data_IF_071826647105
#
_entry.id   IF_071826647105
#
_cell.length_a   1.000
_cell.length_b   1.000
_cell.length_c   1.000
_cell.angle_alpha   90.00
_cell.angle_beta   90.00
_cell.angle_gamma   90.00
#
_symmetry.space_group_name_H-M   'P 1'
#
loop_
_entity.id
_entity.type
_entity.pdbx_description
1 polymer ?
#
# COMPACT_ATOMS: atom_id res chain seq x y z
N UNK A 1 -3.68 -4.49 15.70
CA UNK A 1 -4.74 -3.69 16.40
C UNK A 1 -4.48 -2.97 17.28
N UNK A 2 -4.68 -1.72 16.87
CA UNK A 2 -4.30 -0.15 17.62
C UNK A 2 -4.62 -0.50 19.27
N UNK A 3 -4.09 -0.11 20.17
CA UNK A 3 -4.80 -0.40 21.83
C UNK A 3 -6.12 0.46 22.27
N UNK A 4 -6.79 1.17 21.13
CA UNK A 4 -7.53 1.59 20.92
C UNK A 4 -8.86 0.65 20.19
N UNK A 5 -8.51 -0.25 19.30
CA UNK A 5 -9.23 -0.86 18.90
C UNK A 5 -9.38 -0.87 17.34
N UNK A 6 -9.44 0.33 16.96
CA UNK A 6 -9.20 0.90 15.60
C UNK A 6 -8.26 0.10 14.81
N UNK A 7 -8.58 0.22 13.08
CA UNK A 7 -7.93 -0.51 11.98
C UNK A 7 -8.53 0.04 10.92
N UNK A 8 -7.66 0.71 10.17
CA UNK A 8 -7.63 1.72 8.86
C UNK A 8 -7.56 0.61 7.41
N UNK A 9 -8.78 0.15 7.16
CA UNK A 9 -8.36 -0.82 6.12
C UNK A 9 -8.86 0.29 4.44
N UNK A 10 -7.69 0.81 4.14
CA UNK A 10 -7.78 1.69 2.57
C UNK A 10 -7.62 1.30 1.54
N UNK A 11 -7.96 1.46 0.23
CA UNK A 11 -8.39 0.94 -0.88
C UNK A 11 -7.70 2.51 -1.76
N UNK A 12 -6.56 2.26 -2.15
CA UNK A 12 -5.82 3.36 -3.22
C UNK A 12 -6.56 2.92 -4.68
N UNK A 13 -7.26 3.72 -5.08
CA UNK A 13 -7.91 3.74 -6.46
C UNK A 13 -7.02 4.58 -6.88
N UNK A 14 -6.55 4.29 -8.26
CA UNK A 14 -6.21 4.88 -9.67
C UNK A 14 -7.79 5.87 -10.08
N UNK A 15 -7.82 6.59 -10.64
CA UNK A 15 -8.86 7.45 -11.32
C UNK A 15 -7.87 8.14 -12.74
N UNK A 16 -8.87 7.15 -13.65
CA UNK A 16 -8.36 8.35 -15.05
C UNK A 16 -9.24 9.69 -15.19
N UNK A 17 -8.40 10.85 -15.54
CA UNK A 17 -9.30 11.83 -15.92
C UNK A 17 -9.85 11.28 -17.81
N UNK A 18 -10.93 11.95 -18.32
CA UNK A 18 -11.35 11.86 -19.71
C UNK A 18 -10.53 11.76 -20.82
N UNK A 19 -10.11 11.54 -21.72
CA UNK A 19 -9.70 11.21 -22.90
C UNK A 19 -9.28 12.36 -23.31
N UNK A 20 -7.84 12.55 -23.70
CA UNK A 20 -6.40 12.77 -23.99
C UNK A 20 -5.57 12.27 -24.36
N UNK A 21 -5.08 11.73 -26.00
CA UNK A 21 -4.01 11.60 -26.56
C UNK A 21 -3.08 12.29 -26.37
N UNK A 22 -2.09 12.08 -24.95
CA UNK A 22 -0.70 12.46 -25.23
C UNK A 22 -0.02 13.22 -23.98
N UNK A 23 -1.14 13.14 -23.03
CA UNK A 23 -1.08 13.83 -21.42
C UNK A 23 0.40 12.77 -20.36
N UNK A 24 1.52 13.34 -20.18
CA UNK A 24 2.20 12.91 -19.64
C UNK A 24 2.07 13.23 -17.76
N UNK A 25 0.97 13.66 -17.48
CA UNK A 25 1.10 13.92 -16.55
C UNK A 25 0.58 12.67 -15.39
N UNK A 26 0.86 12.71 -14.12
CA UNK A 26 0.68 11.53 -13.03
C UNK A 26 -0.62 11.05 -12.90
N UNK A 27 -0.84 10.18 -13.03
CA UNK A 27 -1.99 9.21 -12.64
C UNK A 27 -2.37 9.62 -11.22
N UNK A 28 -3.82 10.35 -11.46
CA UNK A 28 -4.54 10.60 -10.49
C UNK A 28 -5.20 9.30 -9.34
N UNK A 29 -4.22 9.42 -7.98
CA UNK A 29 -4.82 8.09 -6.87
C UNK A 29 -5.85 8.94 -5.54
N UNK A 30 -6.28 8.51 -5.60
CA UNK A 30 -7.49 8.96 -4.30
C UNK A 30 -7.70 7.56 -3.03
N UNK A 31 -7.26 8.16 -2.09
CA UNK A 31 -7.49 7.10 -0.91
C UNK A 31 -8.59 6.81 -0.72
N UNK A 32 -9.33 5.69 -0.40
CA UNK A 32 -10.81 5.81 -0.05
C UNK A 32 -11.12 4.89 1.19
N UNK A 33 -11.68 5.12 2.70
CA UNK A 33 -11.35 4.33 3.89
C UNK A 33 -12.64 3.66 3.77
N UNK A 34 -12.34 2.32 3.49
CA UNK A 34 -13.29 1.12 3.49
C UNK A 34 -13.48 1.04 4.37
N UNK A 35 -12.75 0.73 5.76
CA UNK A 35 -13.24 0.29 7.14
C UNK A 35 -12.50 1.17 7.78
N UNK A 36 -13.42 1.64 8.91
CA UNK A 36 -13.48 2.32 10.34
C UNK A 36 -14.03 1.27 11.00
N UNK A 37 -12.99 0.28 11.68
CA UNK A 37 -13.70 -0.53 12.38
C UNK A 37 -14.10 0.14 13.98
N UNK A 38 -15.54 0.28 14.10
CA UNK A 38 -15.94 0.67 15.48
C UNK A 38 -16.51 -0.79 16.23
N UNK A 39 -17.19 -1.68 15.08
CA UNK A 39 -17.32 -2.68 15.74
C UNK A 39 -17.22 -3.48 14.28
N UNK A 40 -16.64 -5.14 14.77
CA UNK A 40 -16.29 -5.98 13.82
C UNK A 40 -17.47 -6.90 13.04
N UNK A 41 -17.31 -6.76 11.82
CA UNK A 41 -18.33 -7.70 11.11
C UNK A 41 -17.76 -8.36 10.16
N UNK A 42 -17.63 -9.36 9.30
CA UNK A 42 -16.65 -10.57 8.50
C UNK A 42 -16.84 -10.19 7.09
N UNK A 43 -17.67 -8.80 6.82
CA UNK A 43 -18.21 -8.87 5.48
C UNK A 43 -16.61 -8.84 4.30
N UNK A 44 -16.07 -7.86 4.02
CA UNK A 44 -15.21 -7.29 3.67
C UNK A 44 -13.65 -7.27 3.83
N UNK A 45 -13.48 -8.61 4.00
CA UNK A 45 -11.49 -8.60 4.44
C UNK A 45 -10.98 -8.74 3.51
N UNK A 46 -10.16 -8.06 2.99
CA UNK A 46 -9.01 -8.21 2.15
C UNK A 46 -7.93 -8.92 2.56
N UNK A 47 -7.96 -10.47 1.87
CA UNK A 47 -7.20 -11.63 3.15
C UNK A 47 -6.07 -11.49 2.03
N UNK A 48 -4.83 -10.76 2.83
CA UNK A 48 -3.72 -10.59 2.99
C UNK A 48 -2.91 -12.18 2.86
N UNK A 49 -2.57 -12.62 1.71
CA UNK A 49 -2.61 -13.88 0.67
C UNK A 49 -0.61 -14.50 1.33
N UNK A 50 -0.14 -13.64 0.40
CA UNK A 50 1.75 -13.69 0.72
C UNK A 50 2.54 -12.41 1.21
N UNK A 51 3.06 -12.46 2.06
CA UNK A 51 3.94 -11.47 2.10
C UNK A 51 5.48 -12.10 1.00
N UNK A 52 5.66 -10.73 0.61
CA UNK A 52 6.96 -11.08 -0.59
C UNK A 52 7.86 -10.44 0.11
N UNK A 53 7.74 -9.22 0.84
CA UNK A 53 9.35 -8.11 1.27
C UNK A 53 8.55 -8.05 2.73
N UNK A 54 9.61 -7.27 3.59
CA UNK A 54 9.40 -6.81 4.94
C UNK A 54 11.03 -5.71 5.21
N UNK A 55 11.23 -4.68 5.76
CA UNK A 55 11.54 -4.05 6.28
C UNK A 55 11.83 -3.03 7.63
N UNK A 56 12.64 -3.52 8.86
CA UNK A 56 12.70 -3.19 9.82
C UNK A 56 13.25 -1.35 10.27
N UNK A 57 13.18 -0.61 11.02
CA UNK A 57 13.48 0.51 11.31
C UNK A 57 12.51 1.61 12.21
N UNK A 58 13.40 1.69 13.00
CA UNK A 58 13.16 2.87 14.16
C UNK A 58 11.75 2.20 15.14
N UNK A 59 12.05 0.71 15.65
CA UNK A 59 10.79 0.26 16.03
C UNK A 59 9.30 -0.02 15.55
N UNK A 60 9.36 -0.09 14.08
CA UNK A 60 8.55 -0.20 13.16
C UNK A 60 9.04 -1.09 12.05
N UNK A 61 7.89 -1.69 11.52
CA UNK A 61 8.31 -2.36 10.32
C UNK A 61 7.24 -1.99 9.26
N UNK A 62 7.71 -1.92 7.78
CA UNK A 62 6.96 -2.07 6.70
C UNK A 62 6.62 -3.49 6.08
N UNK A 63 6.33 -3.72 5.43
CA UNK A 63 5.51 -4.99 5.09
C UNK A 63 5.11 -4.83 3.34
N UNK A 64 5.44 -5.69 2.59
CA UNK A 64 4.60 -5.55 0.95
C UNK A 64 4.27 -7.01 0.50
N UNK A 65 3.90 -7.20 -0.37
CA UNK A 65 2.88 -8.44 -1.02
C UNK A 65 1.68 -8.42 -1.97
N UNK A 66 1.35 -9.27 -1.99
CA UNK A 66 -0.01 -9.58 -2.73
C UNK A 66 -0.78 -10.58 -1.53
N UNK A 67 -2.81 -10.07 -2.29
CA UNK A 67 -3.37 -10.53 -1.92
C UNK A 67 -3.89 -11.81 -2.79
N UNK A 68 -4.88 -12.69 -0.97
CA UNK A 68 -5.11 -14.06 -2.06
C UNK A 68 -6.17 -14.03 -2.70
N UNK A 69 -7.33 -13.25 -2.45
CA UNK A 69 -8.27 -12.78 -3.52
C UNK A 69 -7.55 -11.92 -4.86
N UNK A 70 -7.86 -12.41 -5.49
CA UNK A 70 -7.51 -12.38 -7.77
C UNK A 70 -6.31 -11.80 -7.86
N UNK A 71 -5.36 -12.74 -7.10
CA UNK A 71 -4.08 -13.53 -7.15
C UNK A 71 -3.18 -12.36 -7.90
N UNK A 72 -3.28 -11.09 -7.58
CA UNK A 72 -2.79 -10.17 -8.67
C UNK A 72 -2.65 -8.84 -7.63
N UNK A 73 -3.83 -8.41 -6.64
CA UNK A 73 -3.47 -7.27 -6.12
C UNK A 73 -2.53 -6.93 -5.02
N UNK A 74 -1.59 -6.43 -5.18
CA UNK A 74 -0.75 -6.12 -4.29
C UNK A 74 -0.76 -5.09 -2.74
N UNK A 75 -0.56 -4.97 -1.47
CA UNK A 75 -0.72 -4.81 -0.30
C UNK A 75 0.80 -4.29 0.23
N UNK A 76 0.53 -3.11 0.57
CA UNK A 76 1.65 -2.44 1.09
C UNK A 76 1.23 -2.17 2.99
N UNK A 77 2.10 -2.42 3.75
CA UNK A 77 1.41 -2.31 5.30
C UNK A 77 2.46 -1.97 6.34
N UNK A 78 1.99 -0.68 7.02
CA UNK A 78 3.26 -0.25 8.20
C UNK A 78 2.56 -0.91 9.92
N UNK A 79 3.70 -1.65 10.54
CA UNK A 79 3.66 -2.02 11.69
C UNK A 79 4.30 -1.60 12.53
N UNK A 80 4.46 -1.63 14.18
CA UNK A 80 5.04 -1.66 14.82
C UNK A 80 5.51 -2.63 15.74
N UNK A 81 7.28 -2.88 15.63
CA UNK A 81 8.45 -4.01 15.85
C UNK A 81 7.98 -4.63 17.43
N UNK A 82 6.42 -5.03 17.67
CA UNK A 82 6.25 -5.49 18.79
C UNK A 82 5.75 -6.93 18.41
N UNK A 83 6.04 -7.27 20.08
CA UNK A 83 5.49 -8.42 19.93
C UNK A 83 4.09 -8.98 19.14
N UNK A 84 3.09 -7.91 19.33
CA UNK A 84 1.85 -8.03 18.95
C UNK A 84 1.87 -7.47 17.05
N UNK A 85 2.70 -6.93 16.61
CA UNK A 85 2.83 -6.70 15.47
C UNK A 85 1.95 -6.05 14.96
N UNK A 86 1.47 -4.41 15.98
CA UNK A 86 0.28 -3.43 15.78
C UNK A 86 0.34 -2.95 14.49
N UNK A 87 -0.69 -3.12 13.61
CA UNK A 87 -0.95 -2.72 12.54
C UNK A 87 -0.93 -1.26 12.82
N UNK A 88 -0.30 -0.07 11.94
CA UNK A 88 -0.45 1.56 11.88
C UNK A 88 -1.13 1.47 10.57
N UNK A 89 -0.76 0.88 9.21
CA UNK A 89 -2.14 1.46 8.60
C UNK A 89 -1.86 0.10 7.12
N UNK A 90 -2.93 0.03 6.60
CA UNK A 90 -2.39 -1.41 5.25
C UNK A 90 -3.29 -0.08 4.27
N UNK A 91 -2.17 -0.43 2.72
CA UNK A 91 -2.79 0.22 1.45
C UNK A 91 -3.03 -1.16 0.81
N UNK A 92 -4.04 -0.97 0.06
CA UNK A 92 -4.37 -2.14 -1.10
C UNK A 92 -4.01 -1.28 -2.42
N UNK A 93 -3.47 -2.18 -3.43
CA UNK A 93 -3.54 -1.44 -4.75
C UNK A 93 -4.98 -2.38 -5.65
N UNK A 94 -5.58 -1.12 -6.01
CA UNK A 94 -6.41 -1.83 -7.10
C UNK A 94 -6.41 -2.49 -8.28
N UNK A 95 -5.11 -3.10 -8.82
CA UNK A 95 -4.13 -3.39 -9.82
C UNK A 95 -3.22 -4.25 -9.59
N UNK A 96 -3.55 -5.68 -10.73
CA UNK A 96 -2.97 -6.84 -10.89
C UNK A 96 -1.29 -6.75 -10.90
N UNK A 97 -0.79 -5.77 -9.87
CA UNK A 97 0.86 -5.98 -9.77
C UNK A 97 1.01 -5.81 -8.11
N UNK A 98 1.38 -7.09 -7.35
CA UNK A 98 1.56 -7.03 -6.18
C UNK A 98 3.56 -6.28 -5.66
N UNK A 99 3.36 -6.20 -4.42
CA UNK A 99 4.83 -5.41 -4.20
C UNK A 99 5.82 -6.53 -3.97
N UNK A 100 6.62 -6.40 -4.52
CA UNK A 100 8.29 -7.33 -4.87
C UNK A 100 9.14 -7.09 -3.57
N UNK A 101 9.17 -5.46 -3.25
CA UNK A 101 10.17 -4.64 -2.42
C UNK A 101 9.57 -4.10 -1.54
N UNK A 102 9.92 -3.58 0.02
CA UNK A 102 9.62 -2.47 0.57
C UNK A 102 10.89 -2.34 1.46
N UNK A 103 10.76 -0.34 1.59
CA UNK A 103 12.40 -0.36 2.59
C UNK A 103 11.13 0.82 3.48
N UNK A 104 11.82 1.20 4.35
CA UNK A 104 11.62 1.74 5.63
C UNK A 104 12.56 2.79 6.24
N UNK A 105 12.05 4.21 5.89
CA UNK A 105 13.13 4.99 6.43
C UNK A 105 12.26 5.97 7.80
N UNK A 106 13.04 7.20 8.29
CA UNK A 106 12.39 7.78 9.22
C UNK A 106 11.08 8.46 8.90
N UNK A 107 10.79 8.45 7.80
CA UNK A 107 9.65 9.56 7.05
C UNK A 107 8.95 8.97 6.38
N UNK A 108 9.41 7.83 5.51
CA UNK A 108 8.82 6.88 4.59
C UNK A 108 9.12 5.53 4.31
N UNK A 109 7.38 5.40 4.06
CA UNK A 109 7.30 3.40 3.02
C UNK A 109 7.74 3.12 1.95
N UNK A 110 8.54 2.83 1.51
CA UNK A 110 8.75 2.88 0.11
C UNK A 110 8.29 1.39 -0.37
N UNK A 111 7.49 0.82 -1.36
CA UNK A 111 7.27 -0.03 -1.84
C UNK A 111 7.45 -0.27 -3.48
N UNK A 112 8.08 -1.18 -3.99
CA UNK A 112 8.31 -1.53 -5.93
C UNK A 112 7.42 -2.50 -5.73
N UNK A 113 6.93 -2.37 -7.08
CA UNK A 113 5.50 -3.22 -7.36
C UNK A 113 6.32 -3.90 -8.00
N UNK A 114 5.66 -5.56 -8.83
CA UNK A 114 6.55 -5.94 -9.81
C UNK A 114 6.48 -5.62 -11.47
N UNK A 115 5.60 -4.72 -11.56
CA UNK A 115 5.59 -3.73 -12.49
C UNK A 115 6.79 -2.37 -12.23
N UNK A 116 7.74 -2.40 -11.57
CA UNK A 116 8.70 -1.90 -11.89
C UNK A 116 8.52 -0.14 -10.76
N UNK A 117 6.81 0.38 -10.37
CA UNK A 117 6.38 1.56 -9.99
C UNK A 117 6.59 1.63 -8.48
N UNK A 118 7.54 2.81 -8.38
CA UNK A 118 7.70 3.21 -6.97
C UNK A 118 6.93 3.99 -6.02
N UNK A 119 6.22 3.70 -4.95
CA UNK A 119 5.32 4.12 -3.88
C UNK A 119 5.84 4.34 -2.98
N UNK A 120 5.67 6.09 -2.69
CA UNK A 120 6.42 6.26 -1.33
C UNK A 120 4.74 7.04 -0.36
N UNK A 121 5.40 6.26 0.34
CA UNK A 121 4.06 7.06 1.91
C UNK A 121 4.84 7.24 2.70
N UNK A 122 4.59 8.48 2.96
CA UNK A 122 4.47 9.38 4.37
C UNK A 122 4.02 8.56 5.35
N UNK A 123 5.15 7.95 6.32
CA UNK A 123 4.99 7.17 7.50
C UNK A 123 3.67 7.78 8.48
N UNK A 124 3.21 9.00 8.62
CA UNK A 124 1.79 9.26 9.36
C UNK A 124 1.05 9.84 8.63
N UNK A 125 1.04 9.78 7.58
CA UNK A 125 0.23 10.47 6.69
C UNK A 125 0.06 9.45 4.91
N UNK A 126 0.01 8.26 5.05
CA UNK A 126 0.48 7.18 4.09
C UNK A 126 -0.83 7.86 2.94
N UNK A 127 -1.93 8.51 3.21
CA UNK A 127 -3.16 8.78 2.36
C UNK A 127 -2.29 10.51 1.21
N UNK A 128 -1.14 10.72 1.38
CA UNK A 128 -0.01 11.73 0.66
C UNK A 128 0.49 11.02 -0.17
N UNK A 129 0.41 9.18 -0.30
CA UNK A 129 1.47 8.34 -1.72
C UNK A 129 1.85 9.49 -2.57
N UNK A 130 3.07 9.39 -2.77
CA UNK A 130 3.62 9.79 -4.57
C UNK A 130 3.92 8.37 -4.77
N UNK A 131 3.40 8.00 -6.47
CA UNK A 131 3.67 7.32 -7.12
C UNK A 131 4.71 7.52 -8.36
N UNK A 132 5.91 6.90 -8.78
CA UNK A 132 6.70 7.32 -9.84
C UNK A 132 6.46 5.98 -10.53
N UNK A 133 6.84 6.57 -11.93
CA UNK A 133 7.35 5.21 -12.61
C UNK A 133 9.11 5.24 -12.29
N UNK A 134 9.37 3.82 -12.61
CA UNK A 134 10.65 2.82 -12.29
C UNK A 134 11.76 4.53 -13.15
N UNK A 135 12.46 5.13 -11.92
CA UNK A 135 13.29 5.74 -12.94
C UNK A 135 14.53 4.67 -13.85
N UNK A 136 14.70 3.48 -13.09
CA UNK A 136 15.36 2.55 -14.01
C UNK A 136 14.67 1.57 -15.15
N UNK A 137 13.39 1.87 -15.47
CA UNK A 137 12.49 1.65 -16.01
C UNK A 137 11.70 2.20 -16.53
N UNK A 138 11.69 3.44 -17.21
CA UNK A 138 10.69 4.18 -17.51
C UNK A 138 10.03 3.82 -18.61
N UNK A 139 10.03 2.56 -19.51
CA UNK A 139 9.25 2.35 -20.52
C UNK A 139 8.53 1.34 -20.54
N UNK A 140 8.73 0.25 -19.29
CA UNK A 140 7.16 -0.84 -19.32
C UNK A 140 5.78 0.15 -18.91
N UNK A 141 5.30 -0.34 -20.35
CA UNK A 141 3.53 -0.33 -19.95
C UNK A 141 2.98 -1.34 -20.02
#
# INVERSE_FOLDING_TARGET
>A
MFADGSLSVMHLVRLSPPDRVGDVRAERWQWVELLRATEWSAGNWVEVGSVLSSHRHAGSRAWAGESADHGSIGWVALTRDDDEGTLDWIAISNRSNPFSEVTLDETTVTAVSTAGRVWAFPRHAPQQVEITADPAHPWRR
#
